data_IF_857199808313
#
_entry.id   IF_857199808313
#
_cell.length_a   1.000
_cell.length_b   1.000
_cell.length_c   1.000
_cell.angle_alpha   90.00
_cell.angle_beta   90.00
_cell.angle_gamma   90.00
#
_symmetry.space_group_name_H-M   'P 1'
#
loop_
_entity.id
_entity.type
_entity.pdbx_description
1 polymer ?
#
# COMPACT_ATOMS: atom_id res chain seq x y z
N UNK A 1 50.31 22.60 7.52
CA UNK A 1 49.09 23.02 8.18
C UNK A 1 47.99 22.12 7.96
N UNK A 2 47.62 20.89 8.95
CA UNK A 2 46.67 19.81 8.90
C UNK A 2 45.19 20.58 9.48
N UNK A 3 44.13 20.32 8.35
CA UNK A 3 42.99 20.27 9.31
C UNK A 3 42.27 18.87 8.97
N UNK A 4 41.77 18.74 10.57
CA UNK A 4 40.99 17.55 10.60
C UNK A 4 39.77 17.66 9.94
N UNK A 5 39.68 16.49 9.21
CA UNK A 5 38.25 16.24 9.03
C UNK A 5 37.29 15.57 10.20
N UNK A 6 36.37 15.22 10.51
CA UNK A 6 35.87 15.08 11.72
C UNK A 6 34.64 13.99 10.91
N UNK A 7 34.77 12.50 10.58
CA UNK A 7 33.94 11.57 10.55
C UNK A 7 33.38 11.48 11.60
N UNK A 8 31.63 12.17 10.92
CA UNK A 8 30.33 11.82 11.75
C UNK A 8 29.93 10.55 11.10
N UNK A 9 30.18 9.29 11.80
CA UNK A 9 29.17 8.10 12.00
C UNK A 9 27.87 8.44 11.61
N UNK A 10 26.94 8.08 10.49
CA UNK A 10 25.90 7.77 10.38
C UNK A 10 25.53 7.00 11.42
N UNK A 11 23.81 7.10 12.19
CA UNK A 11 23.03 6.04 13.28
C UNK A 11 23.10 4.74 11.81
N UNK A 12 23.45 3.57 12.80
CA UNK A 12 22.93 2.05 12.21
C UNK A 12 21.23 2.33 12.19
N UNK A 13 20.06 1.79 10.68
CA UNK A 13 19.29 1.74 11.13
C UNK A 13 18.60 0.77 12.24
N UNK A 14 17.46 1.74 12.53
CA UNK A 14 16.66 0.78 13.55
C UNK A 14 16.20 -1.28 13.54
N UNK A 15 16.47 -1.69 12.31
CA UNK A 15 16.66 -2.94 11.93
C UNK A 15 17.69 -3.77 12.13
N UNK A 16 18.90 -3.00 12.40
CA UNK A 16 19.90 -3.74 12.76
C UNK A 16 19.75 -3.87 14.56
N UNK A 17 19.69 -2.91 14.97
CA UNK A 17 19.59 -2.86 16.65
C UNK A 17 18.18 -3.94 16.89
N UNK A 18 17.54 -4.25 16.39
CA UNK A 18 16.29 -5.79 16.64
C UNK A 18 16.83 -6.70 16.46
N UNK A 19 17.70 -7.34 15.37
CA UNK A 19 18.40 -8.11 14.95
C UNK A 19 19.31 -8.32 16.17
N UNK A 20 19.67 -7.21 16.65
CA UNK A 20 21.02 -7.25 17.75
C UNK A 20 21.19 -7.70 19.26
N UNK A 21 19.07 -6.86 19.38
CA UNK A 21 18.73 -7.35 20.66
C UNK A 21 18.30 -8.37 20.85
N UNK A 22 17.57 -9.07 19.77
CA UNK A 22 17.28 -10.38 19.76
C UNK A 22 18.53 -11.29 19.78
N UNK A 23 19.19 -10.79 19.43
CA UNK A 23 20.72 -11.89 20.01
C UNK A 23 21.23 -11.95 21.04
N UNK A 24 21.11 -10.74 21.36
CA UNK A 24 21.75 -10.52 22.88
C UNK A 24 20.78 -10.87 23.74
N UNK A 25 19.57 -11.35 23.41
CA UNK A 25 18.13 -11.47 24.48
C UNK A 25 18.53 -13.29 24.50
N UNK A 26 18.85 -13.61 23.10
CA UNK A 26 19.05 -14.75 23.13
C UNK A 26 20.33 -15.74 23.85
N UNK A 27 21.39 -14.87 24.16
CA UNK A 27 22.51 -15.33 24.85
C UNK A 27 22.52 -15.02 26.12
N UNK A 28 21.55 -14.82 26.65
CA UNK A 28 21.74 -14.63 28.27
C UNK A 28 20.75 -15.32 29.16
N UNK A 29 19.86 -16.06 28.36
CA UNK A 29 18.87 -17.02 28.99
C UNK A 29 19.06 -18.17 29.35
N UNK A 30 19.44 -18.37 30.55
CA UNK A 30 19.97 -20.25 30.89
C UNK A 30 19.23 -21.19 30.66
N UNK A 31 17.92 -21.07 29.66
CA UNK A 31 17.35 -21.80 29.20
C UNK A 31 16.86 -22.34 27.96
N UNK A 32 18.25 -22.08 26.91
CA UNK A 32 18.54 -22.05 25.58
C UNK A 32 19.81 -23.22 25.65
N UNK A 33 19.99 -24.52 26.45
CA UNK A 33 21.04 -25.69 26.44
C UNK A 33 20.55 -26.96 26.12
N UNK A 34 19.43 -26.61 25.49
CA UNK A 34 18.99 -27.93 24.91
C UNK A 34 17.90 -27.98 23.40
N UNK A 35 18.83 -27.20 22.54
CA UNK A 35 18.63 -27.13 20.86
C UNK A 35 20.00 -27.46 20.18
N UNK A 36 19.85 -28.72 19.70
CA UNK A 36 20.98 -28.82 18.98
C UNK A 36 21.63 -28.08 17.95
N UNK A 37 22.88 -27.68 17.62
CA UNK A 37 23.50 -26.39 17.02
C UNK A 37 23.00 -26.30 15.49
N UNK A 38 22.92 -28.24 15.42
CA UNK A 38 22.40 -27.94 13.23
C UNK A 38 20.61 -27.05 13.63
N UNK A 39 20.40 -27.65 14.54
CA UNK A 39 18.50 -26.48 14.38
C UNK A 39 18.59 -25.17 14.62
N UNK A 40 19.79 -24.82 15.59
CA UNK A 40 19.98 -23.13 15.53
C UNK A 40 20.65 -22.56 14.47
N UNK A 41 21.06 -23.36 13.48
CA UNK A 41 21.94 -23.25 12.57
C UNK A 41 20.73 -23.18 10.95
N UNK A 42 20.11 -23.98 11.29
CA UNK A 42 18.64 -24.53 10.36
C UNK A 42 17.65 -22.62 10.53
N UNK A 43 17.65 -22.29 11.61
CA UNK A 43 16.78 -21.32 11.98
C UNK A 43 17.32 -19.98 12.02
N UNK A 44 18.50 -19.71 12.15
CA UNK A 44 19.15 -18.61 11.88
C UNK A 44 19.55 -18.22 10.09
N UNK A 45 19.97 -19.74 9.56
CA UNK A 45 19.38 -18.75 8.08
C UNK A 45 17.99 -18.70 7.55
N UNK A 46 17.21 -19.57 8.06
CA UNK A 46 15.88 -19.26 8.01
C UNK A 46 16.08 -17.27 7.59
N UNK A 47 16.25 -17.28 8.89
CA UNK A 47 16.09 -15.57 9.11
C UNK A 47 16.92 -14.98 8.64
N UNK A 48 18.16 -15.36 8.03
CA UNK A 48 18.90 -14.38 7.27
C UNK A 48 18.23 -14.17 5.76
N UNK A 49 17.58 -15.52 4.83
CA UNK A 49 17.05 -15.53 4.18
C UNK A 49 15.48 -15.12 3.99
N UNK A 50 15.24 -14.52 5.18
CA UNK A 50 13.62 -13.96 5.30
C UNK A 50 13.85 -12.20 5.64
N UNK A 51 15.20 -12.22 5.92
CA UNK A 51 15.67 -10.40 6.01
C UNK A 51 16.56 -10.06 4.73
N UNK A 52 16.94 -11.24 3.68
CA UNK A 52 17.11 -10.73 2.24
C UNK A 52 15.86 -11.01 1.29
N UNK A 53 15.03 -11.56 1.86
CA UNK A 53 13.94 -11.40 0.71
C UNK A 53 12.88 -10.20 1.27
N UNK A 54 12.76 -9.95 2.56
CA UNK A 54 12.49 -8.92 3.03
C UNK A 54 13.08 -7.50 2.09
N UNK A 55 14.21 -7.02 1.74
CA UNK A 55 15.24 -5.75 1.30
C UNK A 55 15.16 -6.36 -0.12
N UNK A 56 15.03 -7.44 -0.29
CA UNK A 56 14.53 -7.65 -1.83
C UNK A 56 13.37 -6.89 -2.53
N UNK A 57 12.15 -7.48 -1.44
CA UNK A 57 10.84 -6.75 -1.77
C UNK A 57 10.71 -5.24 -1.61
N UNK A 58 11.92 -4.67 -0.47
CA UNK A 58 11.80 -3.43 -0.31
C UNK A 58 12.48 -2.50 -1.40
N UNK A 59 13.51 -2.78 -1.77
CA UNK A 59 14.44 -2.60 -2.85
C UNK A 59 13.53 -2.78 -4.71
N UNK A 60 12.89 -3.73 -5.02
CA UNK A 60 11.67 -3.98 -5.54
C UNK A 60 10.53 -3.03 -6.06
N UNK A 61 10.05 -2.47 -4.62
CA UNK A 61 9.00 -2.08 -3.84
C UNK A 61 9.69 -0.05 -4.31
N UNK A 62 10.79 0.34 -4.66
CA UNK A 62 11.49 1.25 -4.47
C UNK A 62 11.28 1.59 -6.28
N UNK A 63 11.24 0.57 -7.08
CA UNK A 63 11.54 0.76 -8.37
C UNK A 63 10.05 1.83 -9.37
N UNK A 64 9.01 1.91 -8.62
CA UNK A 64 8.72 3.20 -8.75
C UNK A 64 9.17 4.29 -8.65
N UNK A 65 9.00 5.00 -9.84
CA UNK A 65 9.68 6.63 -9.58
C UNK A 65 9.20 7.48 -8.82
N UNK A 66 9.85 7.38 -7.43
CA UNK A 66 8.94 8.13 -5.76
C UNK A 66 9.68 9.84 -6.49
N UNK A 67 8.74 10.54 -7.19
CA UNK A 67 9.19 11.88 -7.05
C UNK A 67 9.06 12.28 -5.79
N UNK A 68 10.40 12.89 -6.05
CA UNK A 68 10.01 13.32 -3.80
C UNK A 68 9.39 15.02 -4.06
N UNK A 69 8.65 15.03 -2.93
CA UNK A 69 7.18 16.34 -2.80
C UNK A 69 8.36 17.18 -2.17
N UNK A 70 8.12 18.34 -3.16
CA UNK A 70 9.00 19.46 -3.20
C UNK A 70 8.62 20.49 -1.54
N UNK A 71 9.55 20.73 -1.30
CA UNK A 71 9.62 21.62 0.54
C UNK A 71 10.67 21.31 1.62
N UNK A 72 11.11 21.72 2.48
CA UNK A 72 11.66 21.51 3.44
C UNK A 72 11.13 20.10 4.28
N UNK A 73 11.73 19.02 4.79
CA UNK A 73 11.25 18.47 5.55
C UNK A 73 10.82 19.02 7.32
N UNK A 74 9.81 18.14 7.57
CA UNK A 74 9.36 18.77 8.69
C UNK A 74 9.84 19.34 9.94
N UNK A 75 10.65 20.56 10.36
CA UNK A 75 11.33 20.51 10.93
C UNK A 75 10.61 19.82 12.65
N UNK A 76 11.79 19.75 13.63
CA UNK A 76 11.89 18.93 15.04
C UNK A 76 10.61 19.39 15.57
N UNK A 77 10.80 20.94 15.57
CA UNK A 77 9.79 21.58 16.78
C UNK A 77 8.29 21.30 15.84
N UNK A 78 7.87 21.30 14.55
CA UNK A 78 6.71 20.93 14.52
C UNK A 78 6.18 19.94 14.38
N UNK A 79 7.01 18.66 14.30
CA UNK A 79 6.81 17.27 14.91
C UNK A 79 6.66 17.05 15.73
N UNK A 80 7.68 17.59 16.58
CA UNK A 80 7.02 17.15 18.61
C UNK A 80 5.95 17.78 18.63
N UNK A 81 5.25 19.19 17.80
CA UNK A 81 4.10 19.68 18.06
C UNK A 81 2.63 18.63 17.81
N UNK A 82 3.03 18.14 16.93
CA UNK A 82 2.49 17.31 16.04
C UNK A 82 2.16 16.11 16.59
N UNK A 83 3.10 15.61 17.04
CA UNK A 83 2.80 14.23 17.56
C UNK A 83 1.88 14.57 19.01
N UNK A 84 2.68 15.66 19.84
CA UNK A 84 1.25 16.11 21.21
C UNK A 84 0.29 16.56 20.83
N UNK A 85 -0.18 17.00 20.04
CA UNK A 85 -1.53 17.16 19.37
C UNK A 85 -2.32 16.25 19.00
N UNK A 86 -1.46 15.35 18.41
CA UNK A 86 -2.10 14.00 17.63
C UNK A 86 -2.62 12.88 18.69
N UNK A 87 -1.75 12.91 19.81
CA UNK A 87 -2.32 11.88 20.97
C UNK A 87 -3.48 12.84 21.79
N UNK A 88 -3.75 14.00 21.64
CA UNK A 88 -4.95 14.89 22.20
C UNK A 88 -6.21 14.98 21.67
N UNK A 89 -6.31 14.99 19.98
CA UNK A 89 -7.54 14.91 18.81
C UNK A 89 -7.71 13.60 18.88
N UNK A 90 -9.12 13.19 18.53
CA UNK A 90 -9.81 11.69 18.09
C UNK A 90 -9.97 12.02 16.74
N UNK A 91 -9.25 10.79 16.40
CA UNK A 91 -9.09 10.66 14.87
C UNK A 91 -10.25 9.50 14.13
N UNK A 92 -11.71 9.54 15.28
CA UNK A 92 -12.69 8.78 14.82
C UNK A 92 -13.20 8.08 13.61
N UNK A 93 -12.91 9.05 12.42
CA UNK A 93 -13.46 9.22 10.78
C UNK A 93 -12.52 7.62 10.32
N UNK A 94 -11.11 8.36 10.75
CA UNK A 94 -10.06 7.88 10.37
C UNK A 94 -9.70 6.15 11.04
N UNK A 95 -10.01 5.80 12.07
CA UNK A 95 -10.36 5.01 12.69
C UNK A 95 -11.09 4.09 12.39
N UNK A 96 -11.76 4.29 11.51
CA UNK A 96 -12.83 3.57 10.65
C UNK A 96 -12.70 2.59 9.71
N UNK A 97 -11.45 3.19 9.46
CA UNK A 97 -10.69 2.26 7.77
C UNK A 97 -10.17 0.74 8.22
N UNK A 98 -10.56 -0.01 7.85
CA UNK A 98 -10.37 -1.12 8.41
C UNK A 98 -10.05 -2.42 7.01
N UNK A 99 -9.94 -1.78 5.73
CA UNK A 99 -9.71 -2.88 4.96
C UNK A 99 -8.32 -2.10 3.99
N UNK A 100 -7.55 -3.03 3.32
CA UNK A 100 -6.74 -2.49 2.56
C UNK A 100 -6.71 -3.17 1.54
N UNK A 101 -6.62 -2.45 0.20
CA UNK A 101 -6.86 -3.47 -1.35
C UNK A 101 -5.55 -2.61 -2.49
N UNK A 102 -5.42 -3.32 -2.99
CA UNK A 102 -4.02 -2.78 -4.07
C UNK A 102 -5.28 -3.18 -5.49
N UNK A 103 -4.94 -2.30 -6.45
CA UNK A 103 -5.69 -2.18 -7.79
C UNK A 103 -4.60 -1.66 -8.30
N UNK A 104 -5.72 -1.53 -9.93
CA UNK A 104 -4.97 -1.03 -11.08
C UNK A 104 -5.72 -0.43 -11.97
N UNK A 105 -5.31 1.09 -11.81
CA UNK A 105 -6.25 2.62 -12.19
C UNK A 105 -6.00 2.84 -13.57
N UNK A 106 -7.05 2.88 -14.14
CA UNK A 106 -6.52 3.96 -15.67
C UNK A 106 -7.08 5.27 -15.58
N UNK A 107 -6.56 6.13 -16.36
CA UNK A 107 -7.33 7.66 -17.08
C UNK A 107 -8.54 7.01 -17.91
N UNK A 108 -9.80 7.46 -17.18
CA UNK A 108 -11.04 7.40 -18.29
C UNK A 108 -10.58 7.92 -19.72
N UNK A 109 -9.95 9.02 -19.80
CA UNK A 109 -9.97 9.78 -20.78
C UNK A 109 -8.72 8.64 -21.54
N UNK A 110 -7.94 8.11 -20.76
CA UNK A 110 -6.27 7.58 -21.53
C UNK A 110 -6.12 5.91 -21.07
N UNK A 111 -6.60 5.40 -21.38
CA UNK A 111 -6.67 3.81 -20.87
C UNK A 111 -5.40 3.01 -21.08
N UNK A 112 -4.26 3.90 -21.64
CA UNK A 112 -2.80 3.65 -22.00
C UNK A 112 -2.04 3.94 -20.52
N UNK A 113 -2.53 4.77 -19.56
CA UNK A 113 -1.83 5.54 -18.41
C UNK A 113 -2.65 4.49 -17.38
N UNK A 114 -1.82 4.04 -16.81
CA UNK A 114 -2.23 3.14 -15.61
C UNK A 114 -1.19 3.46 -14.41
N UNK A 115 -1.55 3.38 -12.97
CA UNK A 115 -1.15 3.75 -11.58
C UNK A 115 -1.99 2.60 -10.93
N UNK A 116 -0.62 2.03 -10.22
CA UNK A 116 -0.88 0.82 -8.88
C UNK A 116 -1.44 2.05 -7.66
N UNK A 117 -2.65 1.38 -7.18
CA UNK A 117 -3.19 2.09 -6.06
C UNK A 117 -4.01 1.30 -5.48
N UNK A 118 -4.11 1.81 -3.85
CA UNK A 118 -3.62 1.14 -2.71
C UNK A 118 -5.03 1.95 -1.59
N UNK A 119 -6.23 1.26 -1.87
CA UNK A 119 -7.59 1.40 -0.97
C UNK A 119 -7.25 1.60 0.23
N UNK A 120 -7.65 2.36 1.16
CA UNK A 120 -7.25 2.42 2.68
C UNK A 120 -9.35 2.36 2.61
N UNK A 121 -9.82 1.53 2.93
CA UNK A 121 -11.42 1.79 3.07
C UNK A 121 -12.07 1.68 4.57
N UNK A 122 -13.39 2.26 4.54
CA UNK A 122 -14.08 2.02 5.83
C UNK A 122 -15.98 2.23 4.84
N UNK A 123 -16.54 1.38 5.84
CA UNK A 123 -17.65 0.75 5.83
C UNK A 123 -18.57 2.14 6.39
N UNK A 124 -19.84 2.91 5.28
CA UNK A 124 -20.39 3.51 6.15
C UNK A 124 -21.47 2.56 6.40
N UNK A 125 -21.61 1.72 5.37
CA UNK A 125 -22.46 0.56 5.72
C UNK A 125 -22.19 -0.73 5.16
N UNK A 126 -23.53 -1.67 5.52
CA UNK A 126 -22.94 -3.05 4.21
C UNK A 126 -22.75 -2.42 2.78
N UNK A 127 -23.49 -1.26 2.49
CA UNK A 127 -23.61 -1.35 0.73
C UNK A 127 -23.23 -0.24 0.30
N UNK A 128 -21.83 0.51 1.23
CA UNK A 128 -21.66 1.53 1.09
C UNK A 128 -20.23 2.13 1.11
N UNK A 129 -18.97 1.89 1.07
CA UNK A 129 -17.62 2.10 1.05
C UNK A 129 -16.96 3.35 0.92
N UNK A 130 -16.18 4.02 1.19
CA UNK A 130 -15.50 4.95 1.31
C UNK A 130 -13.90 4.58 1.45
N UNK A 131 -12.85 5.14 0.43
CA UNK A 131 -11.37 4.69 0.57
C UNK A 131 -10.80 5.81 0.66
N UNK A 132 -9.41 5.97 0.78
CA UNK A 132 -8.57 6.96 1.08
C UNK A 132 -7.73 6.46 -0.05
N UNK A 133 -7.16 6.62 -1.49
CA UNK A 133 -6.13 5.98 -2.45
C UNK A 133 -4.70 6.92 -2.17
N UNK A 134 -4.03 5.84 -2.26
CA UNK A 134 -2.30 6.31 -2.11
C UNK A 134 -2.10 5.40 -3.24
N UNK A 135 -0.48 6.20 -3.15
CA UNK A 135 0.36 5.82 -4.65
C UNK A 135 1.33 4.65 -3.64
N UNK A 136 1.35 4.19 -3.17
CA UNK A 136 2.22 2.98 -2.82
C UNK A 136 1.86 2.52 -1.03
N UNK A 137 2.11 1.61 -0.43
CA UNK A 137 1.87 1.14 0.52
C UNK A 137 2.74 1.35 2.42
N UNK A 138 3.72 2.59 1.78
CA UNK A 138 4.51 3.16 2.20
C UNK A 138 4.34 4.55 3.14
N UNK A 139 4.71 4.14 3.99
CA UNK A 139 4.41 5.81 4.84
C UNK A 139 4.17 6.95 4.77
N UNK A 140 5.14 7.16 3.82
CA UNK A 140 5.55 8.22 3.28
C UNK A 140 5.15 8.49 1.97
N UNK A 141 4.19 7.49 1.35
CA UNK A 141 3.05 7.61 -0.02
C UNK A 141 2.01 8.63 -0.14
N UNK A 142 2.10 9.05 -0.93
CA UNK A 142 1.15 10.29 -1.44
C UNK A 142 -0.91 9.96 -1.25
N UNK A 143 -1.11 10.65 -0.27
CA UNK A 143 -2.96 10.83 -1.02
C UNK A 143 -2.88 11.13 -2.42
N UNK A 144 -3.13 10.35 -2.90
CA UNK A 144 -3.63 10.52 -4.42
C UNK A 144 -5.20 10.62 -5.07
N UNK A 145 -5.81 10.04 -4.22
CA UNK A 145 -7.34 9.52 -5.29
C UNK A 145 -8.11 9.29 -3.46
N UNK A 146 -9.60 9.61 -3.90
CA UNK A 146 -10.88 8.60 -3.28
C UNK A 146 -11.63 8.03 -4.21
N UNK A 147 -12.32 6.63 -3.05
CA UNK A 147 -12.87 5.70 -3.95
C UNK A 147 -14.38 5.59 -3.52
N UNK A 148 -15.49 5.94 -3.81
CA UNK A 148 -17.46 5.30 -3.26
C UNK A 148 -16.81 4.38 -4.03
N UNK A 149 -17.56 3.09 -3.13
CA UNK A 149 -17.91 1.96 -3.48
C UNK A 149 -19.49 1.87 -3.36
N UNK A 150 -19.95 0.76 -4.09
CA UNK A 150 -21.56 1.07 -3.86
C UNK A 150 -21.86 -1.06 -4.35
N UNK A 151 -22.75 -1.44 -3.41
CA UNK A 151 -23.18 -2.73 -4.11
C UNK A 151 -23.94 -2.07 -5.51
N UNK A 152 -24.12 -3.57 -6.33
CA UNK A 152 -24.78 -3.47 -7.67
C UNK A 152 -26.17 -2.60 -7.58
N UNK A 153 -27.09 -3.55 -6.43
CA UNK A 153 -28.04 -3.09 -5.83
C UNK A 153 -28.50 -1.48 -6.07
N UNK A 154 -27.45 -0.98 -5.34
CA UNK A 154 -27.40 0.48 -5.48
C UNK A 154 -26.94 1.53 -6.95
N UNK A 155 -26.12 0.90 -7.42
CA UNK A 155 -25.60 1.14 -8.86
C UNK A 155 -26.61 1.31 -9.75
N UNK A 156 -27.24 0.40 -9.48
CA UNK A 156 -28.84 -0.15 -10.64
C UNK A 156 -29.63 1.18 -10.63
N UNK A 157 -29.37 1.57 -9.54
CA UNK A 157 -30.49 2.77 -8.72
C UNK A 157 -30.37 4.08 -9.53
N UNK A 158 -29.15 4.29 -9.79
CA UNK A 158 -28.05 5.66 -10.39
C UNK A 158 -28.99 6.00 -11.63
N UNK A 159 -28.73 7.29 -12.02
CA UNK A 159 -28.89 7.91 -13.17
C UNK A 159 -27.85 7.56 -14.33
N UNK A 160 -29.03 6.96 -15.07
CA UNK A 160 -28.21 6.67 -16.83
C UNK A 160 -26.47 7.59 -16.77
N UNK A 161 -26.76 8.67 -16.90
CA UNK A 161 -25.97 9.36 -17.30
C UNK A 161 -24.84 9.88 -16.00
N UNK A 162 -25.08 9.39 -14.61
CA UNK A 162 -23.83 9.27 -13.47
C UNK A 162 -23.29 8.01 -13.83
N UNK A 163 -24.12 6.44 -13.75
CA UNK A 163 -23.49 5.28 -14.41
C UNK A 163 -21.94 5.50 -15.05
N UNK A 164 -21.61 6.03 -16.13
CA UNK A 164 -20.44 6.10 -17.12
C UNK A 164 -19.15 6.42 -16.21
N UNK A 165 -19.71 7.15 -14.75
CA UNK A 165 -18.40 7.65 -13.87
C UNK A 165 -17.76 5.95 -12.99
N UNK A 166 -18.30 5.15 -12.78
CA UNK A 166 -18.25 4.11 -12.54
C UNK A 166 -17.80 3.03 -13.25
N UNK A 167 -17.52 2.27 -12.26
CA UNK A 167 -16.94 0.95 -13.09
C UNK A 167 -17.12 -0.37 -11.60
N UNK A 168 -17.22 -1.56 -12.82
CA UNK A 168 -17.46 -2.89 -11.81
C UNK A 168 -15.63 -3.63 -11.16
N UNK A 169 -16.42 -4.05 -10.27
CA UNK A 169 -14.63 -4.63 -9.62
C UNK A 169 -15.14 -6.23 -10.18
N UNK A 170 -16.09 -6.63 -10.83
CA UNK A 170 -16.16 -7.88 -11.08
C UNK A 170 -14.60 -8.79 -11.66
N UNK A 171 -14.30 -8.22 -12.45
CA UNK A 171 -13.43 -8.34 -13.63
C UNK A 171 -12.04 -8.73 -13.32
N UNK A 172 -11.28 -7.24 -11.92
CA UNK A 172 -10.23 -7.12 -11.45
C UNK A 172 -10.06 -8.13 -10.15
N UNK A 173 -11.55 -8.81 -9.61
CA UNK A 173 -11.61 -9.24 -8.32
C UNK A 173 -11.25 -11.37 -9.05
N UNK A 174 -12.43 -11.48 -9.77
CA UNK A 174 -12.11 -13.05 -10.53
C UNK A 174 -10.33 -13.11 -10.95
N UNK A 175 -10.20 -12.00 -12.11
CA UNK A 175 -8.88 -11.84 -12.16
C UNK A 175 -7.52 -11.80 -11.24
N UNK A 176 -7.66 -11.91 -10.36
CA UNK A 176 -6.79 -11.47 -9.04
C UNK A 176 -5.92 -9.86 -9.35
N UNK A 177 -6.39 -9.19 -10.25
CA UNK A 177 -5.80 -7.66 -10.14
C UNK A 177 -6.31 -6.51 -8.81
N UNK A 178 -7.27 -7.09 -8.21
CA UNK A 178 -7.75 -6.28 -6.71
C UNK A 178 -7.58 -7.90 -5.92
N UNK A 179 -6.66 -7.15 -4.87
CA UNK A 179 -6.44 -8.10 -3.76
C UNK A 179 -6.39 -7.40 -2.38
N UNK A 180 -5.78 -8.19 -1.75
CA UNK A 180 -5.68 -7.93 0.00
C UNK A 180 -4.44 -8.09 0.19
N UNK A 181 -3.58 -6.90 0.45
CA UNK A 181 -2.17 -7.24 0.62
C UNK A 181 -2.11 -7.54 1.96
N UNK A 182 -1.58 -9.05 2.66
CA UNK A 182 -0.75 -9.37 4.21
C UNK A 182 -2.25 -10.32 4.22
N UNK A 183 -3.11 -10.54 3.91
CA UNK A 183 -4.05 -11.15 4.07
C UNK A 183 -4.13 -12.87 3.62
N UNK A 184 -4.40 -13.52 4.76
CA UNK A 184 -4.38 -15.06 4.64
C UNK A 184 -5.60 -15.63 3.12
N UNK A 185 -5.15 -16.08 2.05
CA UNK A 185 -6.02 -15.87 0.69
C UNK A 185 -7.74 -16.85 0.84
N UNK A 186 -7.62 -17.74 2.43
CA UNK A 186 -9.45 -18.13 2.79
C UNK A 186 -9.91 -17.01 2.96
N UNK A 187 -9.37 -16.03 3.63
CA UNK A 187 -10.08 -14.95 4.54
C UNK A 187 -10.16 -13.31 3.39
N UNK A 188 -9.38 -13.40 2.46
CA UNK A 188 -9.28 -12.43 1.46
C UNK A 188 -10.36 -13.12 0.28
N UNK A 189 -10.36 -14.01 -0.12
CA UNK A 189 -11.57 -14.73 -0.68
C UNK A 189 -12.50 -15.18 -0.71
N UNK A 190 -13.17 -14.48 0.98
CA UNK A 190 -14.22 -14.31 1.82
C UNK A 190 -15.06 -13.29 0.85
N UNK A 191 -14.13 -12.02 1.81
CA UNK A 191 -14.24 -10.43 1.09
C UNK A 191 -14.32 -10.41 -0.22
N UNK A 192 -13.48 -10.84 -1.20
CA UNK A 192 -13.62 -10.05 -2.22
C UNK A 192 -14.80 -10.82 -3.04
N UNK A 193 -15.51 -11.77 -2.63
CA UNK A 193 -16.56 -12.49 -3.20
C UNK A 193 -18.27 -10.99 -3.39
N UNK A 194 -17.72 -10.19 -1.88
CA UNK A 194 -18.63 -9.35 -1.70
C UNK A 194 -18.05 -7.98 -2.96
N UNK A 195 -16.78 -8.13 -2.90
CA UNK A 195 -16.18 -6.98 -3.62
C UNK A 195 -16.43 -7.16 -5.05
N UNK A 196 -16.26 -8.24 -5.49
CA UNK A 196 -16.79 -9.03 -7.17
C UNK A 196 -18.12 -8.42 -7.54
N UNK A 197 -19.24 -8.12 -6.36
CA UNK A 197 -20.34 -7.95 -6.62
C UNK A 197 -20.68 -6.33 -6.39
N UNK A 198 -19.86 -5.18 -6.57
CA UNK A 198 -19.59 -4.02 -6.32
C UNK A 198 -19.39 -3.15 -7.61
N UNK A 199 -19.39 -1.91 -7.78
CA UNK A 199 -18.84 -0.69 -8.29
C UNK A 199 -18.16 0.45 -7.14
N UNK A 200 -17.29 0.70 -8.54
CA UNK A 200 -16.20 2.27 -7.78
C UNK A 200 -16.36 3.35 -8.97
N UNK A 201 -16.51 4.31 -7.89
CA UNK A 201 -16.59 5.62 -8.68
C UNK A 201 -14.90 6.13 -7.73
N UNK A 202 -13.82 6.32 -8.42
CA UNK A 202 -12.54 6.65 -8.21
C UNK A 202 -12.38 7.96 -9.11
N UNK A 203 -11.87 8.69 -8.22
CA UNK A 203 -11.30 10.33 -8.55
C UNK A 203 -9.96 10.41 -8.28
N UNK A 204 -8.92 10.42 -9.28
CA UNK A 204 -7.69 10.92 -8.37
C UNK A 204 -7.30 12.39 -8.42
N UNK A 205 -6.54 12.80 -7.70
CA UNK A 205 -6.33 14.41 -7.51
C UNK A 205 -4.84 14.45 -8.16
N UNK A 206 -4.05 13.45 -8.03
CA UNK A 206 -2.71 13.64 -7.84
C UNK A 206 -2.10 12.44 -9.40
N UNK A 207 -1.30 12.86 -10.23
CA UNK A 207 -1.22 12.17 -11.74
C UNK A 207 0.29 11.97 -11.41
N UNK A 208 0.21 11.06 -10.57
CA UNK A 208 1.78 10.46 -10.08
C UNK A 208 2.60 9.60 -11.07
N UNK A 209 2.21 9.27 -12.27
CA UNK A 209 2.75 8.93 -13.58
C UNK A 209 3.04 9.60 -14.42
N UNK A 210 2.47 10.80 -14.09
CA UNK A 210 3.27 12.14 -14.55
C UNK A 210 4.66 12.36 -14.55
N UNK A 211 5.38 12.07 -13.30
CA UNK A 211 6.07 12.54 -12.29
C UNK A 211 5.97 14.10 -11.62
N UNK A 212 4.59 14.31 -11.97
CA UNK A 212 4.68 15.59 -11.49
C UNK A 212 4.62 15.70 -9.51
N UNK A 213 5.76 16.85 -9.00
CA UNK A 213 5.83 16.65 -7.92
C UNK A 213 4.91 17.40 -6.56
N UNK A 214 3.66 17.63 -7.37
CA UNK A 214 2.65 18.23 -6.79
C UNK A 214 0.98 17.70 -7.16
N UNK A 215 -0.06 17.45 -6.48
CA UNK A 215 -1.39 17.41 -7.65
C UNK A 215 -1.77 18.37 -8.58
N UNK A 216 -1.23 18.47 -9.48
CA UNK A 216 -1.64 19.41 -10.56
C UNK A 216 -2.25 19.12 -11.30
N UNK A 217 -3.25 20.38 -11.76
CA UNK A 217 -4.02 19.72 -12.98
C UNK A 217 -5.98 19.63 -12.44
N UNK A 218 -6.61 19.60 -13.39
CA UNK A 218 -8.19 18.95 -12.92
C UNK A 218 -8.15 17.04 -12.35
N UNK A 219 -8.85 17.22 -11.15
CA UNK A 219 -9.55 15.82 -10.58
C UNK A 219 -9.71 14.71 -11.89
N UNK A 220 -9.30 13.47 -12.03
CA UNK A 220 -9.67 12.43 -12.92
C UNK A 220 -10.55 11.07 -12.67
N UNK A 221 -11.30 11.10 -13.33
CA UNK A 221 -11.42 10.13 -13.18
C UNK A 221 -11.38 8.59 -13.41
N UNK A 222 -11.47 7.31 -12.57
CA UNK A 222 -10.14 6.61 -13.15
C UNK A 222 -10.90 5.23 -13.29
N UNK A 223 -10.73 4.38 -13.76
CA UNK A 223 -11.34 2.79 -14.66
C UNK A 223 -10.24 1.73 -13.93
N UNK A 224 -11.11 0.98 -14.13
CA UNK A 224 -10.74 -0.84 -13.77
C UNK A 224 -10.45 -1.07 -15.06
N UNK A 225 -9.81 -2.84 -14.54
CA UNK A 225 -9.62 -2.90 -15.73
C UNK A 225 -10.90 -4.15 -16.21
N UNK A 226 -11.19 -4.11 -17.34
CA UNK A 226 -12.30 -4.70 -17.99
C UNK A 226 -12.23 -6.33 -18.78
N UNK A 227 -11.10 -6.36 -19.31
CA UNK A 227 -11.15 -7.35 -19.81
C UNK A 227 -9.18 -8.31 -19.83
N UNK A 228 -8.89 -9.12 -20.83
CA UNK A 228 -7.49 -9.69 -20.47
C UNK A 228 -6.79 -8.94 -21.09
N UNK A 229 -5.91 -8.56 -20.71
CA UNK A 229 -4.65 -7.84 -21.33
C UNK A 229 -4.46 -6.87 -21.44
N UNK A 230 -5.23 -5.48 -20.44
CA UNK A 230 -4.70 -4.44 -20.37
C UNK A 230 -3.89 -4.04 -19.44
N UNK A 231 -3.43 -4.62 -18.83
CA UNK A 231 -2.57 -4.57 -17.73
C UNK A 231 -0.96 -4.45 -18.74
N UNK A 232 -0.52 -3.13 -17.83
CA UNK A 232 1.13 -3.16 -18.34
C UNK A 232 1.83 -4.26 -18.01
N UNK A 233 2.53 -5.55 -18.93
CA UNK A 233 3.37 -6.22 -18.12
C UNK A 233 4.37 -5.80 -17.26
N UNK A 234 5.07 -4.45 -17.20
CA UNK A 234 6.00 -3.44 -16.43
C UNK A 234 5.36 -3.67 -14.83
N UNK A 235 4.43 -3.36 -15.25
CA UNK A 235 3.34 -2.72 -13.76
C UNK A 235 2.90 -4.16 -12.80
N UNK A 236 3.16 -5.33 -13.57
CA UNK A 236 2.48 -6.69 -13.42
C UNK A 236 3.49 -6.85 -12.71
N UNK A 237 4.99 -7.11 -13.42
CA UNK A 237 6.15 -7.87 -12.82
C UNK A 237 6.63 -7.23 -11.40
N UNK A 238 6.15 -5.96 -10.97
CA UNK A 238 6.79 -4.87 -9.90
C UNK A 238 6.18 -5.76 -9.06
N UNK A 239 4.84 -6.37 -9.03
CA UNK A 239 3.98 -6.28 -7.43
C UNK A 239 3.73 -7.63 -7.41
N UNK A 240 4.49 -8.65 -8.07
CA UNK A 240 4.59 -10.59 -7.63
C UNK A 240 3.19 -10.39 -7.78
N UNK A 241 2.16 -10.42 -8.52
CA UNK A 241 0.51 -10.79 -8.56
C UNK A 241 0.64 -12.12 -8.65
N UNK A 242 0.64 -12.86 -7.58
CA UNK A 242 0.40 -14.46 -7.38
C UNK A 242 -1.31 -14.79 -7.28
N UNK A 243 -1.99 -15.21 -8.23
CA UNK A 243 -3.01 -14.91 -8.52
C UNK A 243 -3.69 -16.18 -7.76
N UNK A 244 -4.98 -15.33 -7.15
CA UNK A 244 -5.87 -15.84 -5.87
C UNK A 244 -7.13 -15.80 -7.18
N UNK A 245 -7.33 -16.49 -8.18
CA UNK A 245 -9.03 -16.25 -8.67
C UNK A 245 -9.84 -16.71 -7.89
N UNK A 246 -10.82 -16.07 -7.72
CA UNK A 246 -11.90 -16.83 -6.90
C UNK A 246 -13.16 -17.67 -7.80
#
# INVERSE_FOLDING_TARGET
MQNHQGSTRSPLPLSSFHVFLCMYLLSTFPFFQILDETRTRTILNQLEIESERERERESNLMATSHVDVPGEPTETGTALLETATGTIQGFQPINNIHQHLCAFHFYAHDMTRQVEAHHFCGHLNEDVRQCLIYDSPNKDARLIGIEYIVVESLFLTLPDDEKPLWHSHEFEVKGGYLFMPGVPGMVERQDLKQVCKTYGKVIHFWQVDRGDPLPLGIPQIMMALTRPGQLDENIAKGNNIVRLTI
#
